data_IF_153135489585
#
_entry.id   IF_153135489585
#
_cell.length_a   1.000
_cell.length_b   1.000
_cell.length_c   1.000
_cell.angle_alpha   90.00
_cell.angle_beta   90.00
_cell.angle_gamma   90.00
#
_symmetry.space_group_name_H-M   'P 1'
#
loop_
_entity.id
_entity.type
_entity.pdbx_description
1 polymer ?
#
# COMPACT_ATOMS: atom_id res chain seq x y z
N UNK A 1 -100.97 -12.20 -41.58
CA UNK A 1 -101.16 -11.16 -41.52
C UNK A 1 -100.49 -10.14 -41.63
N UNK A 2 -100.21 -9.51 -42.73
CA UNK A 2 -99.40 -8.15 -43.00
C UNK A 2 -99.82 -6.72 -42.92
N UNK A 3 -100.02 -6.46 -41.83
CA UNK A 3 -100.33 -4.73 -41.69
C UNK A 3 -99.46 -3.44 -42.44
N UNK A 4 -99.61 -3.75 -43.98
CA UNK A 4 -98.70 -2.32 -44.41
C UNK A 4 -100.00 -0.95 -44.18
N UNK A 5 -99.18 -0.67 -43.09
CA UNK A 5 -99.76 0.85 -42.76
C UNK A 5 -99.41 1.82 -44.18
N UNK A 6 -99.67 2.54 -44.90
CA UNK A 6 -99.28 3.35 -45.89
C UNK A 6 -98.84 4.77 -45.16
N UNK A 7 -97.92 4.63 -44.09
CA UNK A 7 -97.46 6.12 -43.50
C UNK A 7 -97.37 7.21 -44.53
N UNK A 8 -97.88 8.60 -44.07
CA UNK A 8 -97.64 9.96 -45.03
C UNK A 8 -96.46 10.05 -45.04
N UNK A 9 -96.08 10.49 -46.29
CA UNK A 9 -94.52 11.23 -46.91
C UNK A 9 -93.75 11.31 -46.32
N UNK A 10 -94.50 12.39 -45.40
CA UNK A 10 -93.41 13.13 -44.18
C UNK A 10 -93.31 12.20 -42.94
N UNK A 11 -94.00 11.24 -42.76
CA UNK A 11 -93.37 10.63 -41.32
C UNK A 11 -92.11 9.27 -41.85
N UNK A 12 -92.11 9.02 -43.02
CA UNK A 12 -91.19 8.44 -43.69
C UNK A 12 -89.50 9.50 -44.19
N UNK A 13 -89.46 10.50 -43.99
CA UNK A 13 -88.66 11.60 -44.29
C UNK A 13 -88.49 11.60 -42.86
N UNK A 14 -88.97 11.46 -41.27
CA UNK A 14 -88.43 11.81 -40.19
C UNK A 14 -87.54 10.80 -39.95
N UNK A 15 -88.53 9.77 -40.27
CA UNK A 15 -87.77 8.01 -39.86
C UNK A 15 -86.07 7.83 -40.48
N UNK A 16 -86.30 8.51 -41.67
CA UNK A 16 -85.11 8.94 -43.03
C UNK A 16 -83.64 9.19 -42.10
N UNK A 17 -84.04 10.75 -41.95
CA UNK A 17 -83.49 11.68 -41.16
C UNK A 17 -82.86 11.20 -39.38
N UNK A 18 -83.58 10.21 -38.65
CA UNK A 18 -83.28 10.07 -37.54
C UNK A 18 -82.45 8.73 -37.92
N UNK A 19 -82.36 8.03 -38.77
CA UNK A 19 -81.58 6.53 -39.00
C UNK A 19 -80.32 7.14 -39.62
N UNK A 20 -79.87 8.70 -40.55
CA UNK A 20 -78.98 8.91 -40.69
C UNK A 20 -78.48 9.76 -38.99
N UNK A 21 -78.87 10.63 -38.54
CA UNK A 21 -78.49 11.47 -37.04
C UNK A 21 -77.83 10.06 -36.87
N UNK A 22 -78.18 8.66 -36.47
CA UNK A 22 -77.66 7.40 -35.72
C UNK A 22 -76.62 7.14 -36.35
N UNK A 23 -76.54 7.26 -37.12
CA UNK A 23 -75.81 6.45 -37.84
C UNK A 23 -74.06 7.54 -38.16
N UNK A 24 -74.24 8.99 -37.89
CA UNK A 24 -73.43 9.94 -38.01
C UNK A 24 -72.62 9.79 -36.42
N UNK A 25 -73.96 9.89 -35.75
CA UNK A 25 -73.42 9.59 -34.51
C UNK A 25 -72.44 8.13 -34.35
N UNK A 26 -72.96 7.20 -34.32
CA UNK A 26 -72.66 5.99 -34.28
C UNK A 26 -71.23 6.05 -35.05
N UNK A 27 -71.13 6.16 -36.32
CA UNK A 27 -69.86 6.28 -36.78
C UNK A 27 -68.40 7.12 -35.97
N UNK A 28 -69.09 8.72 -35.68
CA UNK A 28 -68.12 9.29 -35.10
C UNK A 28 -67.59 8.67 -33.60
N UNK A 29 -68.37 7.91 -32.96
CA UNK A 29 -68.13 7.55 -31.78
C UNK A 29 -67.37 6.35 -31.79
N UNK A 30 -67.33 5.49 -32.94
CA UNK A 30 -66.73 4.02 -33.14
C UNK A 30 -64.89 4.81 -34.11
N UNK A 31 -65.05 5.82 -34.61
CA UNK A 31 -64.19 6.32 -35.19
C UNK A 31 -63.19 7.08 -33.62
N UNK A 32 -63.39 7.86 -32.98
CA UNK A 32 -62.84 8.37 -31.60
C UNK A 32 -62.35 7.33 -30.77
N UNK A 33 -63.09 6.21 -31.00
CA UNK A 33 -62.55 5.20 -29.88
C UNK A 33 -61.43 4.25 -30.67
N UNK A 34 -61.44 3.99 -31.43
CA UNK A 34 -60.19 3.40 -32.70
C UNK A 34 -59.29 4.17 -32.28
N UNK A 35 -59.20 5.52 -32.61
CA UNK A 35 -58.39 6.39 -32.40
C UNK A 35 -57.42 6.88 -30.93
N UNK A 36 -57.98 6.74 -29.90
CA UNK A 36 -58.26 6.98 -28.51
C UNK A 36 -57.11 5.68 -28.22
N UNK A 37 -57.87 4.20 -28.87
CA UNK A 37 -57.41 2.93 -28.31
C UNK A 37 -55.85 3.19 -28.88
N UNK A 38 -55.64 3.60 -30.25
CA UNK A 38 -54.49 3.91 -31.00
C UNK A 38 -53.34 4.26 -29.87
N UNK A 39 -53.54 5.86 -29.84
CA UNK A 39 -52.91 6.65 -28.63
C UNK A 39 -52.43 6.38 -27.66
N UNK A 40 -53.93 5.63 -26.76
CA UNK A 40 -52.79 4.86 -25.34
C UNK A 40 -52.09 3.67 -25.65
N UNK A 41 -52.43 2.87 -27.17
CA UNK A 41 -51.12 1.37 -27.40
C UNK A 41 -50.01 2.24 -27.18
N UNK A 42 -49.76 3.64 -28.01
CA UNK A 42 -48.70 3.90 -28.60
C UNK A 42 -47.35 4.26 -27.13
N UNK A 43 -48.56 4.80 -26.74
CA UNK A 43 -48.16 5.48 -25.00
C UNK A 43 -47.55 4.56 -24.28
N UNK A 44 -48.22 3.63 -24.35
CA UNK A 44 -47.61 1.77 -23.72
C UNK A 44 -46.58 1.45 -24.11
N UNK A 45 -46.21 1.73 -25.79
CA UNK A 45 -45.73 0.54 -26.19
C UNK A 45 -44.36 1.91 -25.95
N UNK A 46 -44.33 3.09 -26.04
CA UNK A 46 -43.01 3.64 -25.68
C UNK A 46 -42.75 3.86 -24.39
N UNK A 47 -43.32 3.69 -23.16
CA UNK A 47 -43.04 3.41 -21.68
C UNK A 47 -42.63 2.25 -21.37
N UNK A 48 -42.89 1.39 -22.49
CA UNK A 48 -42.45 0.12 -22.20
C UNK A 48 -41.14 -0.09 -22.87
N UNK A 49 -40.60 0.87 -23.87
CA UNK A 49 -39.55 1.04 -24.31
C UNK A 49 -38.21 1.69 -23.87
N UNK A 50 -38.77 2.65 -23.60
CA UNK A 50 -37.98 3.84 -22.07
C UNK A 50 -37.47 2.58 -20.98
N UNK A 51 -38.68 2.23 -20.32
CA UNK A 51 -38.42 1.08 -18.86
C UNK A 51 -37.28 0.21 -19.67
N UNK A 52 -37.83 -0.70 -20.84
CA UNK A 52 -36.77 -1.94 -21.03
C UNK A 52 -35.31 -1.07 -21.61
N UNK A 53 -35.10 0.17 -22.20
CA UNK A 53 -33.71 0.67 -22.26
C UNK A 53 -33.02 1.27 -20.85
N UNK A 54 -33.99 1.68 -20.24
CA UNK A 54 -33.58 2.20 -18.69
C UNK A 54 -32.78 0.56 -17.62
N UNK A 55 -33.93 -0.46 -17.82
CA UNK A 55 -33.67 -1.85 -17.16
C UNK A 55 -32.21 -2.25 -18.03
N UNK A 56 -32.02 -2.57 -19.14
CA UNK A 56 -30.83 -2.36 -19.91
C UNK A 56 -29.78 -1.75 -19.74
N UNK A 57 -29.88 -0.70 -19.22
CA UNK A 57 -28.74 0.36 -19.26
C UNK A 57 -28.16 0.35 -17.63
N UNK A 58 -28.73 -0.24 -16.66
CA UNK A 58 -28.93 -0.78 -15.12
C UNK A 58 -28.21 -2.41 -15.12
N UNK A 59 -28.69 -3.06 -16.32
CA UNK A 59 -28.17 -4.75 -16.13
C UNK A 59 -26.48 -4.68 -16.36
N UNK A 60 -26.02 -4.87 -15.27
CA UNK A 60 -24.44 -4.80 -15.87
C UNK A 60 -23.99 -6.50 -14.93
N UNK A 61 -22.62 -6.54 -15.43
CA UNK A 61 -22.14 -7.97 -15.08
C UNK A 61 -21.03 -7.79 -13.87
N UNK A 62 -21.04 -8.02 -13.44
CA UNK A 62 -20.29 -7.80 -12.03
C UNK A 62 -19.82 -8.78 -11.67
N UNK A 63 -18.43 -9.15 -10.49
CA UNK A 63 -17.92 -9.73 -9.73
C UNK A 63 -18.18 -9.87 -8.57
N UNK A 64 -19.11 -11.64 -7.85
CA UNK A 64 -19.59 -11.32 -6.99
C UNK A 64 -18.16 -12.42 -6.04
N UNK A 65 -18.11 -12.19 -4.67
CA UNK A 65 -17.21 -13.01 -3.25
C UNK A 65 -18.26 -14.38 -3.52
N UNK A 66 -17.49 -15.57 -3.88
CA UNK A 66 -18.37 -16.85 -3.20
C UNK A 66 -18.11 -17.31 -2.02
N UNK A 67 -16.27 -16.60 -1.46
CA UNK A 67 -16.64 -16.85 0.10
C UNK A 67 -16.40 -15.39 0.59
N UNK A 68 -15.88 -15.45 2.00
CA UNK A 68 -15.55 -14.89 2.63
C UNK A 68 -13.73 -14.08 2.51
N UNK A 69 -13.74 -13.46 1.90
CA UNK A 69 -12.13 -12.42 1.33
C UNK A 69 -11.61 -11.68 2.64
N UNK A 70 -10.53 -12.31 3.00
CA UNK A 70 -10.15 -11.68 4.60
C UNK A 70 -9.00 -10.38 3.85
N UNK A 71 -9.10 -9.17 4.94
CA UNK A 71 -8.10 -8.09 4.22
C UNK A 71 -7.07 -8.71 4.04
N UNK A 72 -5.93 -8.52 3.11
CA UNK A 72 -4.90 -8.81 2.48
C UNK A 72 -4.73 -10.19 1.96
N UNK A 73 -5.75 -10.60 1.81
CA UNK A 73 -6.01 -11.72 0.72
C UNK A 73 -6.20 -11.52 -1.11
N UNK A 74 -4.90 -12.17 -1.93
CA UNK A 74 -5.39 -11.92 -3.39
C UNK A 74 -6.74 -12.91 -3.64
N UNK A 75 -7.36 -12.12 -4.67
CA UNK A 75 -8.09 -12.41 -5.18
C UNK A 75 -7.97 -13.05 -6.54
N UNK A 76 -8.28 -14.68 -6.17
CA UNK A 76 -8.25 -15.53 -7.55
C UNK A 76 -9.63 -15.59 -8.24
N UNK A 77 -9.41 -16.23 -9.79
CA UNK A 77 -11.25 -16.89 -10.40
C UNK A 77 -12.16 -17.75 -9.54
N UNK A 78 -11.29 -18.72 -8.81
CA UNK A 78 -11.80 -19.25 -7.72
C UNK A 78 -12.86 -18.99 -6.86
N UNK A 79 -12.23 -17.78 -6.37
CA UNK A 79 -13.21 -16.97 -5.28
C UNK A 79 -14.54 -15.98 -5.41
N UNK A 80 -14.70 -16.17 -6.98
CA UNK A 80 -15.35 -15.27 -7.59
C UNK A 80 -16.31 -15.63 -9.03
N UNK A 81 -17.95 -15.25 -8.99
CA UNK A 81 -18.73 -15.41 -9.44
C UNK A 81 -18.80 -14.34 -10.65
N UNK A 82 -19.51 -14.56 -11.86
CA UNK A 82 -20.21 -13.70 -12.67
C UNK A 82 -21.33 -13.10 -12.73
N UNK A 83 -21.97 -12.32 -12.16
CA UNK A 83 -23.35 -12.50 -11.39
C UNK A 83 -24.40 -11.27 -12.75
N UNK A 84 -25.01 -11.70 -12.91
CA UNK A 84 -26.06 -10.33 -13.75
C UNK A 84 -26.82 -9.50 -12.46
N UNK A 85 -26.50 -8.33 -12.59
CA UNK A 85 -27.45 -7.40 -11.44
C UNK A 85 -27.93 -6.24 -11.70
N UNK A 86 -29.49 -5.24 -11.57
CA UNK A 86 -29.10 -4.43 -11.70
C UNK A 86 -28.61 -3.39 -10.59
N UNK A 87 -27.68 -2.40 -11.29
CA UNK A 87 -26.73 -1.24 -10.69
C UNK A 87 -27.18 0.13 -10.97
N UNK A 88 -27.59 1.35 -10.53
CA UNK A 88 -27.51 2.65 -10.46
C UNK A 88 -25.75 2.73 -10.63
N UNK A 89 -24.74 1.95 -10.33
CA UNK A 89 -23.22 2.78 -9.94
C UNK A 89 -23.00 2.35 -11.04
N UNK A 90 -22.09 3.15 -11.67
CA UNK A 90 -20.80 3.00 -12.98
C UNK A 90 -19.95 1.65 -13.12
N UNK A 91 -20.11 1.38 -14.16
CA UNK A 91 -19.78 0.10 -14.37
C UNK A 91 -18.14 -0.06 -14.20
N UNK A 92 -17.49 0.78 -14.06
CA UNK A 92 -16.40 1.41 -14.22
C UNK A 92 -15.77 1.05 -12.51
N UNK A 93 -16.78 1.27 -11.61
CA UNK A 93 -16.56 0.89 -10.08
C UNK A 93 -16.29 -0.26 -9.95
N UNK A 94 -16.53 -1.39 -10.72
CA UNK A 94 -16.78 -2.80 -10.16
C UNK A 94 -15.09 -3.33 -11.16
N UNK A 95 -15.00 -4.08 -10.31
CA UNK A 95 -13.58 -4.82 -10.55
C UNK A 95 -13.98 -6.16 -11.85
N UNK A 96 -13.27 -5.99 -12.63
CA UNK A 96 -13.14 -6.62 -13.81
C UNK A 96 -11.89 -8.22 -13.75
N UNK A 97 -12.22 -8.90 -15.15
CA UNK A 97 -11.37 -10.06 -15.19
C UNK A 97 -9.51 -9.58 -14.79
N UNK A 98 -9.35 -8.63 -15.22
CA UNK A 98 -7.75 -8.07 -15.42
C UNK A 98 -7.36 -7.61 -13.60
N UNK A 99 -8.45 -7.28 -12.94
CA UNK A 99 -8.36 -6.75 -11.58
C UNK A 99 -8.09 -8.06 -10.45
N UNK A 100 -8.07 -9.16 -11.25
CA UNK A 100 -7.48 -10.70 -10.76
C UNK A 100 -6.15 -10.48 -10.26
N UNK A 101 -5.74 -11.05 -9.47
CA UNK A 101 -4.21 -11.22 -8.40
C UNK A 101 -3.88 -9.74 -7.72
N UNK A 102 -5.02 -8.97 -7.56
CA UNK A 102 -4.93 -7.69 -6.75
C UNK A 102 -5.35 -8.32 -5.17
N UNK A 103 -4.54 -7.69 -4.50
CA UNK A 103 -4.93 -8.09 -2.96
C UNK A 103 -6.48 -7.45 -2.21
N UNK A 104 -7.15 -7.91 -1.48
CA UNK A 104 -8.13 -7.28 -0.65
C UNK A 104 -7.94 -6.00 0.18
N UNK A 105 -8.43 -5.06 0.44
CA UNK A 105 -7.97 -3.75 1.44
C UNK A 105 -8.78 -4.11 2.48
N UNK A 106 -10.17 -4.68 2.21
CA UNK A 106 -10.72 -5.02 3.68
C UNK A 106 -11.60 -6.11 3.56
N UNK A 107 -12.18 -6.43 4.28
CA UNK A 107 -12.74 -8.09 4.27
C UNK A 107 -14.42 -7.78 3.40
N UNK A 108 -13.92 -8.61 2.72
CA UNK A 108 -15.64 -8.80 1.72
C UNK A 108 -16.07 -10.30 1.97
N UNK A 109 -17.61 -9.97 2.76
CA UNK A 109 -17.98 -11.10 2.55
C UNK A 109 -18.82 -12.05 1.61
N UNK A 110 -18.62 -13.26 1.92
CA UNK A 110 -19.47 -13.93 1.25
C UNK A 110 -20.94 -13.23 0.03
N UNK A 111 -21.23 -13.61 -1.14
CA UNK A 111 -22.00 -12.44 -1.62
C UNK A 111 -22.09 -10.98 -2.16
N UNK A 112 -21.13 -10.47 -1.64
CA UNK A 112 -20.54 -9.43 -2.17
C UNK A 112 -20.02 -8.87 -3.03
N UNK A 113 -20.57 -7.73 -3.60
CA UNK A 113 -20.18 -7.25 -5.21
C UNK A 113 -19.27 -6.50 -5.37
N UNK A 114 -17.94 -6.95 -5.44
CA UNK A 114 -16.51 -6.45 -5.38
C UNK A 114 -16.87 -5.22 -6.51
N UNK A 115 -16.28 -4.09 -5.41
CA UNK A 115 -15.81 -3.09 -6.21
C UNK A 115 -14.46 -2.96 -6.06
N UNK A 116 -13.85 -1.62 -7.21
CA UNK A 116 -12.48 -1.24 -7.32
C UNK A 116 -12.04 -0.78 -5.82
N UNK A 117 -12.50 -0.15 -5.25
CA UNK A 117 -12.40 0.39 -4.21
C UNK A 117 -11.77 -0.76 -2.57
N UNK A 118 -12.07 -1.77 -2.78
CA UNK A 118 -12.11 -3.02 -2.18
C UNK A 118 -10.33 -3.93 -2.26
N UNK A 119 -10.21 -3.16 -3.85
CA UNK A 119 -9.08 -4.08 -4.22
C UNK A 119 -7.54 -3.02 -4.06
N UNK A 120 -6.68 -3.65 -4.34
CA UNK A 120 -5.55 -3.18 -4.56
C UNK A 120 -5.42 -2.38 -5.59
N UNK A 121 -4.82 -1.47 -5.60
CA UNK A 121 -4.49 -0.54 -6.63
C UNK A 121 -3.22 -1.70 -7.93
N UNK A 122 -2.31 -2.01 -7.31
CA UNK A 122 -1.22 -2.76 -7.94
C UNK A 122 -1.40 -4.43 -7.28
N UNK A 123 -1.25 -5.39 -8.93
CA UNK A 123 -0.93 -6.60 -8.59
C UNK A 123 0.03 -6.62 -7.36
N UNK A 124 0.19 -7.97 -7.12
CA UNK A 124 1.43 -8.44 -5.89
C UNK A 124 2.47 -8.48 -7.04
N UNK A 125 3.44 -7.47 -6.99
CA UNK A 125 4.76 -7.97 -7.89
C UNK A 125 5.75 -8.94 -7.93
N UNK A 126 5.68 -9.99 -9.13
CA UNK A 126 6.51 -10.96 -9.36
C UNK A 126 7.60 -11.27 -8.73
N UNK A 127 8.06 -9.98 -8.68
CA UNK A 127 9.63 -9.43 -7.97
C UNK A 127 9.43 -9.56 -6.33
N UNK A 128 8.51 -9.56 -5.52
CA UNK A 128 8.74 -9.57 -3.91
C UNK A 128 8.81 -11.12 -3.29
N UNK A 129 9.53 -10.68 -2.51
CA UNK A 129 9.19 -12.18 -1.58
C UNK A 129 8.56 -12.25 -0.50
N UNK A 130 8.15 -13.39 0.39
CA UNK A 130 7.62 -13.13 1.84
C UNK A 130 9.70 -13.90 2.29
N UNK A 131 10.01 -12.78 3.45
CA UNK A 131 10.49 -12.76 4.34
C UNK A 131 10.38 -12.83 6.01
N UNK A 132 11.08 -13.93 6.53
CA UNK A 132 10.94 -13.93 7.57
C UNK A 132 11.75 -13.13 8.77
N UNK A 133 11.49 -12.62 9.32
CA UNK A 133 11.99 -11.58 11.00
C UNK A 133 11.98 -12.20 12.07
N UNK A 134 13.08 -11.99 12.85
CA UNK A 134 13.11 -12.52 14.20
C UNK A 134 13.20 -11.46 15.00
N UNK A 135 14.50 -10.02 14.16
CA UNK A 135 14.91 -9.39 15.26
C UNK A 135 14.27 -8.10 15.35
N UNK A 136 13.09 -8.08 14.71
CA UNK A 136 11.92 -6.79 15.20
C UNK A 136 11.39 -6.85 16.03
N UNK A 137 11.22 -5.38 16.89
CA UNK A 137 10.76 -5.38 17.96
C UNK A 137 9.53 -4.69 17.67
N UNK A 138 8.12 -5.57 18.02
CA UNK A 138 6.96 -5.48 17.66
C UNK A 138 6.09 -5.28 19.37
N UNK A 139 5.16 -4.10 18.63
CA UNK A 139 4.50 -3.65 20.01
C UNK A 139 3.32 -4.44 19.94
N UNK A 140 2.69 -4.35 21.42
CA UNK A 140 1.51 -5.57 21.44
C UNK A 140 0.19 -4.74 20.83
N UNK A 141 0.11 -3.38 20.50
CA UNK A 141 -1.23 -2.66 19.70
C UNK A 141 -0.90 -3.44 18.20
N UNK A 142 -0.13 -4.01 18.02
CA UNK A 142 -0.22 -4.39 16.80
C UNK A 142 -0.86 -5.72 16.36
N UNK A 143 -1.48 -6.06 15.45
CA UNK A 143 -2.06 -7.10 14.92
C UNK A 143 -2.28 -7.46 13.47
N UNK A 144 -2.31 -8.94 13.68
CA UNK A 144 -2.19 -9.91 12.23
C UNK A 144 -2.57 -8.97 11.54
N UNK A 145 -2.13 -8.59 9.61
CA UNK A 145 -2.68 -7.45 8.98
C UNK A 145 -2.68 -6.65 8.68
N UNK A 146 -2.13 -5.84 9.70
CA UNK A 146 -1.97 -3.94 10.38
C UNK A 146 -0.59 -4.03 9.10
N UNK A 147 -0.43 -2.76 9.05
CA UNK A 147 0.30 -1.74 7.97
C UNK A 147 0.95 -1.38 9.34
N UNK A 148 2.46 -1.39 8.97
CA UNK A 148 3.67 -0.73 9.74
C UNK A 148 4.67 -0.44 8.38
N UNK A 149 5.26 0.51 9.41
CA UNK A 149 7.12 0.82 9.22
C UNK A 149 8.06 -0.19 9.64
N UNK A 150 9.06 -0.35 9.43
CA UNK A 150 9.84 -0.73 10.09
C UNK A 150 11.40 0.61 10.27
N UNK A 151 11.46 0.64 11.51
CA UNK A 151 12.75 1.52 11.95
C UNK A 151 13.33 1.09 12.43
N UNK A 152 14.50 1.81 12.27
CA UNK A 152 15.50 1.97 13.49
C UNK A 152 15.84 2.94 13.94
N UNK A 153 16.56 2.50 15.59
CA UNK A 153 16.54 3.84 16.37
C UNK A 153 18.21 3.20 16.77
N UNK A 154 19.16 4.37 17.10
CA UNK A 154 20.31 4.95 16.86
C UNK A 154 20.26 4.61 18.64
N UNK A 155 21.96 4.80 19.40
CA UNK A 155 21.67 4.83 20.27
C UNK A 155 21.96 6.53 20.72
N UNK A 156 21.98 7.13 20.10
CA UNK A 156 22.15 8.78 20.17
C UNK A 156 21.00 9.54 19.45
N UNK A 157 19.94 8.66 19.60
CA UNK A 157 18.37 8.43 19.34
C UNK A 157 18.22 9.36 17.83
N UNK A 158 19.09 9.01 17.10
CA UNK A 158 18.11 9.48 15.85
C UNK A 158 17.71 8.19 15.32
N UNK A 159 16.49 8.46 14.68
CA UNK A 159 15.44 7.38 14.01
C UNK A 159 15.19 7.68 12.54
N UNK A 160 15.18 6.29 11.35
CA UNK A 160 14.84 6.25 10.14
C UNK A 160 14.05 5.15 10.10
N UNK A 161 13.15 5.53 8.43
CA UNK A 161 12.39 4.34 8.17
C UNK A 161 13.38 3.94 7.18
N UNK A 162 13.46 2.84 7.22
CA UNK A 162 14.03 1.47 6.90
C UNK A 162 12.61 1.15 5.84
N UNK A 163 11.52 0.51 6.15
CA UNK A 163 10.69 0.02 5.32
C UNK A 163 9.35 0.93 5.61
N UNK A 164 8.84 0.73 4.43
CA UNK A 164 7.61 1.66 4.47
C UNK A 164 6.36 0.97 4.17
N UNK A 165 4.98 1.24 5.08
CA UNK A 165 4.00 0.64 4.63
C UNK A 165 3.70 -1.34 4.11
N UNK A 166 4.36 -1.26 4.99
CA UNK A 166 4.41 -3.51 4.99
C UNK A 166 3.43 -4.05 5.86
N UNK A 167 2.50 -4.25 4.89
CA UNK A 167 1.51 -5.77 5.24
C UNK A 167 1.79 -6.99 6.28
N UNK A 168 1.63 -6.41 7.43
CA UNK A 168 2.53 -8.33 8.75
C UNK A 168 1.61 -9.19 8.54
N UNK A 169 2.15 -10.19 7.89
CA UNK A 169 1.63 -11.28 7.45
C UNK A 169 1.83 -12.59 8.38
N UNK A 170 1.13 -13.77 8.71
CA UNK A 170 1.04 -14.45 9.25
C UNK A 170 1.33 -14.54 10.72
N UNK A 171 1.43 -13.23 11.04
CA UNK A 171 1.81 -12.80 12.53
C UNK A 171 0.53 -13.29 13.62
N UNK A 172 1.44 -13.98 14.65
CA UNK A 172 0.96 -14.51 15.94
C UNK A 172 1.66 -13.52 17.33
N UNK A 173 0.57 -13.01 18.21
CA UNK A 173 1.21 -12.32 19.17
C UNK A 173 2.00 -12.55 20.22
N UNK A 174 2.00 -14.14 20.10
CA UNK A 174 3.19 -14.99 20.85
C UNK A 174 4.13 -15.26 20.64
N UNK A 175 4.52 -14.93 19.45
CA UNK A 175 5.39 -15.34 18.60
C UNK A 175 6.74 -14.06 18.28
N UNK A 176 8.17 -13.83 18.57
CA UNK A 176 8.41 -12.70 18.27
C UNK A 176 8.44 -13.16 16.54
N UNK A 177 8.17 -13.29 15.99
CA UNK A 177 8.41 -13.66 14.29
C UNK A 177 7.31 -12.79 13.65
N UNK A 178 7.96 -12.12 12.44
CA UNK A 178 6.53 -11.31 11.45
C UNK A 178 7.19 -11.62 9.82
N UNK A 179 6.12 -11.99 9.08
CA UNK A 179 6.49 -12.31 7.32
C UNK A 179 6.18 -10.97 7.09
N UNK A 180 6.80 -10.10 6.14
CA UNK A 180 6.76 -9.14 5.42
C UNK A 180 7.24 -9.45 3.80
N UNK A 181 6.13 -9.07 2.97
CA UNK A 181 6.64 -8.76 1.55
C UNK A 181 7.61 -7.75 1.08
N UNK A 182 8.84 -8.23 0.60
CA UNK A 182 9.91 -7.44 0.51
C UNK A 182 10.16 -7.48 -1.08
N UNK A 183 10.97 -6.70 -1.41
CA UNK A 183 11.11 -6.45 -3.19
C UNK A 183 12.83 -6.42 -2.90
N UNK A 184 13.81 -6.92 -3.79
CA UNK A 184 15.19 -7.27 -3.21
C UNK A 184 16.20 -5.80 -2.76
N UNK A 185 15.46 -4.47 -3.16
CA UNK A 185 16.17 -3.21 -2.94
C UNK A 185 15.96 -3.33 -1.32
N UNK A 186 14.66 -3.53 -0.86
CA UNK A 186 14.40 -3.74 0.41
C UNK A 186 14.54 -4.91 0.87
N UNK A 187 15.21 -6.03 0.84
CA UNK A 187 15.68 -6.60 1.43
C UNK A 187 17.12 -6.53 1.48
N UNK A 188 17.67 -6.37 0.74
CA UNK A 188 19.37 -5.87 0.79
C UNK A 188 19.15 -4.76 1.57
N UNK A 189 18.66 -3.29 1.99
CA UNK A 189 18.58 -2.59 2.86
C UNK A 189 18.15 -2.86 4.52
N UNK A 190 16.86 -3.84 4.62
CA UNK A 190 16.73 -4.21 5.26
C UNK A 190 18.14 -5.17 6.26
N UNK A 191 18.64 -5.80 5.73
CA UNK A 191 20.14 -6.99 5.66
C UNK A 191 20.90 -5.57 6.66
N UNK A 192 21.29 -4.28 5.67
CA UNK A 192 21.82 -3.71 6.62
C UNK A 192 21.49 -3.14 7.71
N UNK A 193 19.88 -2.71 7.75
CA UNK A 193 19.55 -2.59 9.36
C UNK A 193 20.21 -3.60 10.66
N UNK A 194 19.84 -4.30 9.64
CA UNK A 194 19.65 -5.95 11.31
C UNK A 194 21.12 -6.02 11.19
N UNK A 195 22.13 -6.04 10.91
CA UNK A 195 23.61 -5.71 11.19
C UNK A 195 24.07 -4.48 11.68
N UNK A 196 23.49 -2.75 11.32
CA UNK A 196 23.95 -2.09 11.72
C UNK A 196 22.83 -2.31 13.32
N UNK A 197 21.65 -2.83 13.35
CA UNK A 197 21.18 -2.98 14.64
C UNK A 197 22.56 -4.11 15.74
N UNK A 198 23.21 -4.76 15.52
CA UNK A 198 23.91 -5.92 15.91
C UNK A 198 25.19 -4.94 15.85
N UNK A 199 25.63 -4.03 15.16
CA UNK A 199 26.67 -3.21 15.15
C UNK A 199 27.00 -1.97 16.63
N UNK A 200 26.09 -1.71 16.52
CA UNK A 200 26.03 -0.33 17.41
C UNK A 200 25.22 -0.71 18.28
N UNK A 201 25.72 -1.06 19.44
CA UNK A 201 25.19 -1.50 20.84
C UNK A 201 24.15 -0.35 21.84
N UNK A 202 22.88 -0.50 21.88
CA UNK A 202 21.66 -0.18 21.86
C UNK A 202 20.84 0.55 20.82
N UNK A 203 21.23 0.05 19.91
CA UNK A 203 20.00 0.17 18.57
C UNK A 203 19.16 -0.74 18.42
N UNK A 204 18.79 -0.95 18.16
CA UNK A 204 17.05 -1.59 17.86
C UNK A 204 16.11 -1.50 16.85
N UNK A 205 15.83 -2.37 15.88
CA UNK A 205 14.49 -2.33 14.87
C UNK A 205 13.37 -2.52 15.81
N UNK A 206 12.48 -1.44 14.99
CA UNK A 206 11.39 -1.52 16.05
C UNK A 206 10.08 -0.89 14.98
N UNK A 207 8.73 -1.12 14.90
CA UNK A 207 7.91 -1.48 14.55
C UNK A 207 6.42 -0.26 14.30
N UNK A 208 6.09 0.44 13.87
CA UNK A 208 4.98 1.64 14.14
C UNK A 208 4.19 1.36 13.18
N UNK A 209 3.11 1.06 13.77
CA UNK A 209 1.45 0.91 13.17
C UNK A 209 0.98 2.15 12.58
N UNK A 210 0.37 2.14 11.47
CA UNK A 210 -0.59 2.75 11.09
C UNK A 210 -1.75 2.96 11.35
N UNK A 211 -2.46 4.33 11.63
CA UNK A 211 -3.66 4.12 12.21
C UNK A 211 -4.91 3.79 11.33
N UNK A 212 -4.92 4.73 10.33
CA UNK A 212 -5.09 4.11 9.37
C UNK A 212 -5.13 4.24 7.90
N UNK A 213 -4.29 3.32 7.63
CA UNK A 213 -3.60 2.83 6.47
C UNK A 213 -3.86 3.19 5.07
N UNK A 214 -5.56 3.48 4.90
CA UNK A 214 -6.06 3.89 3.85
C UNK A 214 -6.27 5.19 3.13
N UNK A 215 -5.77 6.07 4.39
CA UNK A 215 -6.06 7.09 3.96
C UNK A 215 -4.29 8.24 4.53
N UNK A 216 -3.71 7.22 4.99
CA UNK A 216 -1.77 8.08 5.37
C UNK A 216 -1.41 7.70 4.03
N UNK A 217 -0.71 8.04 4.20
CA UNK A 217 0.71 8.18 2.94
C UNK A 217 1.81 7.17 3.66
N UNK A 218 2.78 7.03 2.80
CA UNK A 218 3.40 6.17 3.25
C UNK A 218 4.35 7.05 3.76
N UNK A 219 5.11 6.68 4.75
CA UNK A 219 6.61 7.42 5.21
C UNK A 219 7.74 7.67 4.00
N UNK A 220 8.52 8.41 3.76
CA UNK A 220 9.63 8.26 3.50
C UNK A 220 10.60 7.82 3.58
N UNK A 221 11.25 7.03 3.02
CA UNK A 221 12.53 6.31 3.91
C UNK A 221 13.22 7.25 3.59
N UNK A 222 14.51 7.17 4.47
CA UNK A 222 15.37 7.87 5.55
C UNK A 222 16.92 7.37 5.74
N UNK A 223 16.60 5.77 5.93
CA UNK A 223 17.16 5.47 6.23
C UNK A 223 18.44 5.15 4.96
N UNK A 224 19.95 4.96 5.22
CA UNK A 224 20.77 4.80 4.17
C UNK A 224 22.00 3.62 4.81
N UNK A 225 21.60 2.52 4.31
CA UNK A 225 22.60 1.09 4.34
C UNK A 225 23.82 1.59 4.02
N UNK A 226 25.53 0.85 4.67
CA UNK A 226 26.51 1.13 4.71
C UNK A 226 27.07 0.89 2.95
N UNK A 227 27.74 1.63 2.93
CA UNK A 227 28.92 1.74 1.62
C UNK A 227 29.28 0.67 0.51
N UNK A 228 29.34 -0.23 1.35
CA UNK A 228 29.16 -2.13 0.48
C UNK A 228 28.01 -2.17 0.39
N UNK A 229 26.73 -2.26 1.13
CA UNK A 229 25.13 -2.40 0.96
C UNK A 229 24.89 -1.43 -0.52
N UNK A 230 25.33 -0.32 -0.42
CA UNK A 230 24.99 0.96 -1.22
C UNK A 230 25.69 -0.06 -3.09
N UNK A 231 26.63 0.38 -2.96
CA UNK A 231 27.58 -0.17 -3.99
C UNK A 231 26.80 -1.67 -4.45
N UNK A 232 26.10 -2.61 -3.63
CA UNK A 232 25.60 -3.89 -4.06
C UNK A 232 24.24 -3.55 -4.66
N UNK A 233 23.63 -2.84 -4.04
CA UNK A 233 22.48 -2.29 -5.00
C UNK A 233 22.76 -1.66 -5.72
N UNK A 234 23.80 -0.53 -6.22
CA UNK A 234 23.55 -0.33 -7.32
C UNK A 234 23.97 -1.19 -8.58
N UNK A 235 24.37 -2.42 -7.89
CA UNK A 235 24.91 -2.85 -9.25
C UNK A 235 24.29 -4.67 -9.69
N UNK A 236 22.98 -5.01 -8.32
CA UNK A 236 22.15 -5.40 -8.57
C UNK A 236 21.36 -5.82 -9.79
N UNK A 237 21.28 -6.73 -10.65
CA UNK A 237 20.30 -6.48 -11.97
C UNK A 237 18.69 -7.26 -11.86
N UNK A 238 18.86 -7.51 -10.63
CA UNK A 238 17.36 -7.41 -10.09
C UNK A 238 16.50 -6.52 -9.26
N UNK A 239 17.19 -5.51 -9.29
CA UNK A 239 16.87 -3.97 -9.13
C UNK A 239 16.43 -3.41 -10.36
N UNK A 240 15.01 -2.99 -10.13
CA UNK A 240 14.34 -2.04 -11.43
C UNK A 240 14.75 -1.13 -11.51
N UNK A 241 14.71 -0.09 -10.44
CA UNK A 241 14.77 1.52 -10.61
C UNK A 241 16.23 1.95 -9.69
N UNK A 242 17.37 1.57 -10.21
CA UNK A 242 18.52 1.91 -10.46
C UNK A 242 19.01 3.46 -10.22
N UNK A 243 19.31 3.89 -9.26
CA UNK A 243 19.84 5.55 -8.94
C UNK A 243 21.54 5.27 -8.19
N UNK A 244 22.10 6.74 -8.94
CA UNK A 244 23.41 7.32 -8.61
C UNK A 244 23.64 7.11 -7.11
N UNK A 245 24.25 6.32 -5.96
CA UNK A 245 24.07 6.30 -4.82
C UNK A 245 24.84 7.20 -4.48
N UNK A 246 26.17 8.15 -4.76
CA UNK A 246 26.88 9.23 -4.87
C UNK A 246 26.73 10.22 -3.20
N UNK A 247 25.15 10.57 -3.16
CA UNK A 247 24.46 11.36 -2.28
C UNK A 247 24.38 10.71 -1.27
N UNK A 248 23.98 9.35 -1.29
CA UNK A 248 23.73 8.39 -0.14
C UNK A 248 25.17 7.83 0.46
N UNK A 249 26.07 7.86 0.08
CA UNK A 249 27.53 7.57 0.19
C UNK A 249 28.15 8.74 1.27
N UNK A 250 27.67 10.23 0.93
CA UNK A 250 27.77 11.60 1.91
C UNK A 250 26.71 11.08 2.92
N UNK A 251 25.50 11.16 2.69
CA UNK A 251 24.21 10.59 4.24
C UNK A 251 25.52 9.90 4.85
N UNK A 252 25.55 8.65 4.73
CA UNK A 252 25.81 7.33 5.44
C UNK A 252 27.43 7.42 6.32
N UNK A 253 28.20 8.21 5.35
CA UNK A 253 29.17 9.14 5.89
C UNK A 253 29.18 10.09 7.34
N UNK A 254 28.44 11.12 6.92
CA UNK A 254 27.82 11.83 7.83
C UNK A 254 27.29 11.31 9.34
N UNK A 255 26.65 9.61 9.23
CA UNK A 255 25.63 9.59 10.11
C UNK A 255 27.12 8.75 10.97
N UNK A 256 28.05 8.04 10.32
CA UNK A 256 28.69 7.08 10.89
C UNK A 256 29.67 8.22 11.76
N UNK A 257 30.02 9.01 11.26
CA UNK A 257 30.96 10.40 11.83
C UNK A 257 30.26 10.35 13.40
N UNK A 258 28.71 11.11 13.13
CA UNK A 258 27.83 11.56 14.17
C UNK A 258 27.74 10.29 15.27
N UNK A 259 27.32 8.89 15.21
CA UNK A 259 27.20 7.95 15.90
C UNK A 259 28.88 7.39 15.98
N UNK A 260 29.65 7.58 16.06
CA UNK A 260 31.05 7.26 16.21
C UNK A 260 31.38 8.55 17.48
N UNK A 261 31.39 9.15 17.54
CA UNK A 261 31.43 10.38 17.94
C UNK A 261 30.62 10.39 19.68
N UNK A 262 29.14 9.79 19.20
CA UNK A 262 27.97 9.85 20.27
C UNK A 262 28.73 8.57 21.15
N UNK A 263 28.91 7.40 20.66
CA UNK A 263 29.45 6.34 21.31
C UNK A 263 31.38 6.13 21.75
N UNK A 264 31.85 7.73 22.01
CA UNK A 264 33.34 7.71 22.41
C UNK A 264 33.97 6.26 21.76
N UNK A 265 33.93 6.12 20.89
CA UNK A 265 34.77 4.78 20.06
C UNK A 265 35.96 5.66 19.32
N UNK A 266 37.02 5.33 19.97
CA UNK A 266 38.26 5.50 19.32
C UNK A 266 38.29 5.84 17.53
N UNK A 267 37.75 7.02 16.94
CA UNK A 267 37.46 7.36 16.04
C UNK A 267 38.67 7.35 15.30
N UNK A 268 39.97 7.37 15.32
CA UNK A 268 40.96 7.82 14.53
C UNK A 268 40.55 6.54 12.85
N UNK A 269 40.07 5.78 13.19
CA UNK A 269 40.07 4.67 11.99
C UNK A 269 38.08 5.16 10.73
N UNK A 270 37.39 5.77 11.73
CA UNK A 270 36.02 6.06 11.25
C UNK A 270 35.50 7.42 10.77
N UNK A 271 36.61 8.47 10.89
CA UNK A 271 36.12 9.69 10.38
C UNK A 271 36.46 10.33 9.05
N UNK A 272 35.35 9.86 8.45
CA UNK A 272 35.28 9.65 6.86
C UNK A 272 35.08 11.34 6.39
N UNK A 273 36.14 11.82 5.61
CA UNK A 273 35.97 13.15 4.87
C UNK A 273 34.75 13.08 4.01
N UNK A 274 34.51 14.56 4.13
CA UNK A 274 32.93 15.13 4.04
C UNK A 274 33.31 16.14 2.78
N UNK A 275 32.25 15.50 1.52
CA UNK A 275 32.44 16.95 0.79
C UNK A 275 31.14 17.62 0.29
N UNK A 276 31.19 19.11 1.01
CA UNK A 276 30.04 20.27 0.96
C UNK A 276 28.78 19.41 1.62
N UNK A 277 28.04 20.23 1.44
CA UNK A 277 26.88 20.39 2.54
C UNK A 277 26.02 19.00 2.20
N UNK A 278 25.70 18.47 3.16
CA UNK A 278 24.77 16.70 2.96
C UNK A 278 23.36 17.18 3.12
N UNK A 279 22.65 16.66 1.81
CA UNK A 279 21.64 16.27 1.22
C UNK A 279 20.91 15.13 1.49
N UNK A 280 20.03 15.07 2.27
CA UNK A 280 18.57 13.86 2.06
C UNK A 280 18.25 13.73 0.88
N UNK A 281 18.61 12.40 0.02
CA UNK A 281 17.71 12.04 -1.02
C UNK A 281 16.49 11.38 -0.60
N UNK A 282 15.02 11.77 -0.55
CA UNK A 282 13.99 11.10 -0.77
C UNK A 282 14.05 9.72 -1.73
N UNK A 283 13.60 8.82 -1.33
CA UNK A 283 13.05 7.75 -2.55
C UNK A 283 11.73 8.44 -2.88
N UNK A 284 11.80 9.05 -3.81
CA UNK A 284 10.29 9.48 -4.11
C UNK A 284 9.95 8.59 -5.56
N UNK A 285 8.96 7.31 -5.15
CA UNK A 285 8.38 6.74 -6.39
C UNK A 285 7.91 7.51 -7.47
N UNK A 286 7.98 6.83 -8.64
CA UNK A 286 7.51 7.48 -10.03
C UNK A 286 6.80 8.70 -10.13
N UNK A 287 7.63 9.89 -9.79
CA UNK A 287 7.25 11.31 -10.49
C UNK A 287 8.10 12.01 -10.93
N UNK A 288 7.69 12.75 -12.17
CA UNK A 288 8.41 13.24 -13.37
C UNK A 288 9.26 14.45 -13.11
N UNK A 289 10.29 14.28 -12.92
CA UNK A 289 11.84 15.59 -13.03
C UNK A 289 10.77 16.88 -13.98
N UNK A 290 10.57 17.65 -12.72
CA UNK A 290 10.09 19.32 -13.66
C UNK A 290 11.17 20.02 -13.00
N UNK A 291 12.49 19.99 -13.29
CA UNK A 291 13.13 21.30 -12.98
C UNK A 291 12.87 22.13 -13.44
N UNK A 292 12.43 23.42 -12.42
CA UNK A 292 12.42 24.75 -12.33
C UNK A 292 12.35 24.64 -10.86
N UNK A 293 13.73 25.45 -10.27
CA UNK A 293 14.18 26.75 -9.51
C UNK A 293 14.67 27.59 -10.21
N UNK A 294 14.20 28.82 -10.38
CA UNK A 294 15.13 29.91 -10.52
C UNK A 294 16.05 30.16 -9.23
N UNK A 295 16.79 30.84 -9.53
CA UNK A 295 18.04 31.87 -9.05
C UNK A 295 16.99 32.94 -7.89
N UNK A 296 17.81 33.25 -7.12
CA UNK A 296 17.33 34.84 -5.93
C UNK A 296 16.77 34.30 -4.69
N UNK A 297 16.93 34.71 -3.72
CA UNK A 297 18.69 36.30 -3.45
C UNK A 297 18.50 35.79 -1.69
N UNK A 298 19.92 36.22 -1.89
CA UNK A 298 20.71 37.34 -0.58
C UNK A 298 19.90 37.35 0.78
N UNK A 299 20.71 36.57 2.38
CA UNK A 299 20.88 37.52 3.26
C UNK A 299 22.40 37.24 3.78
N UNK A 300 22.15 38.39 3.80
CA UNK A 300 23.94 38.49 4.65
C UNK A 300 24.18 38.82 6.10
N UNK A 301 24.89 38.19 6.46
CA UNK A 301 25.72 38.31 8.02
C UNK A 301 27.10 37.98 7.35
N UNK A 302 27.60 39.72 7.55
CA UNK A 302 29.10 40.41 7.58
C UNK A 302 29.72 40.08 8.88
N UNK A 303 30.64 39.23 9.23
CA UNK A 303 31.84 39.90 9.78
C UNK A 303 33.29 38.96 10.22
N UNK A 304 34.13 39.93 9.56
CA UNK A 304 35.67 39.71 9.88
C UNK A 304 36.26 38.84 10.48
N UNK A 305 37.54 38.22 9.69
CA UNK A 305 38.70 39.12 9.37
C UNK A 305 39.91 37.95 9.01
N UNK A 306 40.77 38.17 7.79
CA UNK A 306 41.74 38.43 7.03
C UNK A 306 42.86 37.00 7.66
N UNK A 307 43.43 36.62 6.48
CA UNK A 307 44.52 37.50 5.54
C UNK A 307 45.06 37.24 4.60
N UNK A 308 45.41 37.63 3.60
CA UNK A 308 46.73 37.85 2.76
C UNK A 308 46.15 37.30 1.35
N UNK A 309 45.84 38.29 0.57
CA UNK A 309 46.36 39.18 -0.79
C UNK A 309 46.75 38.17 -2.23
N UNK A 310 46.23 39.33 -3.26
CA UNK A 310 46.73 39.19 -4.52
C UNK A 310 48.13 38.50 -5.47
N UNK A 311 48.26 38.10 -6.47
CA UNK A 311 47.26 38.45 -7.38
C UNK A 311 47.33 37.27 -8.72
N UNK A 312 46.50 38.23 -9.69
CA UNK A 312 46.31 37.79 -10.69
C UNK A 312 46.74 36.15 -11.68
N UNK A 313 45.57 36.08 -12.72
CA UNK A 313 45.69 36.44 -13.90
C UNK A 313 45.83 34.56 -14.87
N UNK A 314 44.90 34.67 -15.99
CA UNK A 314 44.67 33.45 -17.38
C UNK A 314 44.93 32.42 -17.12
N UNK A 315 43.78 32.25 -17.23
CA UNK A 315 42.61 31.66 -18.79
C UNK A 315 43.36 30.75 -19.69
N UNK A 316 42.31 29.44 -19.80
CA UNK A 316 42.34 29.06 -20.87
C UNK A 316 43.14 27.78 -21.35
N UNK A 317 42.75 26.45 -21.65
CA UNK A 317 43.99 25.62 -22.33
C UNK A 317 43.33 23.73 -22.05
N UNK A 318 42.09 23.95 -22.44
CA UNK A 318 41.86 21.98 -23.06
C UNK A 318 43.26 21.54 -23.67
N UNK A 319 43.52 20.10 -22.83
CA UNK A 319 43.30 18.91 -23.46
C UNK A 319 43.77 17.92 -22.95
N UNK A 320 43.15 16.52 -22.82
CA UNK A 320 42.95 15.06 -22.98
C UNK A 320 44.19 14.66 -22.88
N UNK A 321 43.80 13.00 -22.28
CA UNK A 321 44.64 11.87 -22.36
C UNK A 321 45.61 11.54 -21.30
N UNK A 322 45.25 10.53 -20.39
CA UNK A 322 45.83 9.65 -20.09
C UNK A 322 47.08 9.15 -19.06
N UNK A 323 46.80 8.46 -18.33
CA UNK A 323 47.73 6.85 -17.88
C UNK A 323 47.40 6.43 -16.40
N UNK A 324 47.09 5.18 -16.20
CA UNK A 324 46.97 4.80 -15.42
C UNK A 324 48.40 4.42 -14.42
N UNK A 325 48.49 4.59 -13.32
CA UNK A 325 49.54 3.77 -12.46
C UNK A 325 48.99 2.59 -11.66
N UNK A 326 49.11 1.34 -12.40
CA UNK A 326 49.41 0.51 -11.34
C UNK A 326 50.52 0.70 -9.89
N UNK A 327 50.40 0.63 -8.82
CA UNK A 327 51.14 0.30 -7.72
C UNK A 327 51.48 -1.09 -7.41
N UNK A 328 52.57 -1.56 -7.25
CA UNK A 328 52.81 -3.00 -6.98
C UNK A 328 52.65 -3.60 -5.27
N UNK A 329 52.27 -4.59 -5.01
CA UNK A 329 52.34 -5.10 -3.90
C UNK A 329 54.31 -5.40 -3.42
N UNK A 330 53.99 -4.92 -2.31
CA UNK A 330 55.11 -5.56 -1.48
C UNK A 330 54.94 -6.06 0.15
N UNK A 331 54.83 -7.51 -0.01
CA UNK A 331 54.39 -8.36 1.13
C UNK A 331 55.94 -8.85 2.03
N UNK A 332 56.20 -8.19 3.16
CA UNK A 332 56.62 -9.02 4.15
C UNK A 332 55.36 -8.54 5.64
N UNK A 333 55.02 -9.60 6.62
CA UNK A 333 55.17 -10.45 7.18
C UNK A 333 53.69 -10.83 7.90
N UNK A 334 53.50 -12.08 7.43
CA UNK A 334 52.25 -13.23 8.27
C UNK A 334 52.81 -13.43 9.32
N UNK A 335 52.83 -13.58 10.63
CA UNK A 335 52.72 -14.54 11.65
C UNK A 335 51.73 -15.34 11.83
N UNK A 336 52.40 -16.72 11.68
CA UNK A 336 51.17 -17.58 11.44
C UNK A 336 51.05 -17.91 13.51
N UNK A 337 49.59 -18.14 14.22
CA UNK A 337 49.59 -18.44 15.08
C UNK A 337 48.78 -19.92 15.47
N UNK A 338 49.36 -20.82 15.91
CA UNK A 338 48.90 -21.83 15.97
C UNK A 338 47.20 -22.54 16.62
N UNK A 339 46.50 -22.86 16.18
CA UNK A 339 45.29 -23.66 16.51
C UNK A 339 45.55 -24.74 17.42
N UNK A 340 45.43 -24.88 18.62
CA UNK A 340 45.37 -25.94 19.51
C UNK A 340 44.22 -26.84 19.93
N UNK A 341 44.00 -27.67 19.56
CA UNK A 341 43.03 -28.40 19.80
C UNK A 341 43.36 -29.24 21.08
N UNK A 342 42.29 -29.14 21.97
CA UNK A 342 42.22 -30.48 23.13
C UNK A 342 40.69 -30.43 23.29
N UNK A 343 40.71 -32.02 22.89
CA UNK A 343 39.35 -32.82 23.17
C UNK A 343 39.46 -33.28 24.96
N UNK A 344 38.44 -33.33 25.63
CA UNK A 344 37.92 -34.40 26.54
C UNK A 344 36.73 -34.68 26.17
N UNK A 345 36.26 -35.79 26.20
CA UNK A 345 35.10 -36.60 26.51
C UNK A 345 35.05 -36.59 28.17
N UNK A 346 33.92 -36.72 28.70
CA UNK A 346 33.32 -37.86 29.11
C UNK A 346 31.67 -37.42 29.78
N UNK A 347 31.15 -38.65 28.72
CA UNK A 347 30.12 -39.67 29.33
C UNK A 347 28.99 -39.74 30.10
N UNK A 348 27.65 -39.57 29.95
CA UNK A 348 26.47 -39.91 30.29
C UNK A 348 25.61 -39.76 32.03
N UNK A 349 24.33 -39.32 32.09
CA UNK A 349 23.66 -40.06 32.23
C UNK A 349 21.97 -39.07 31.83
N UNK A 350 21.18 -39.81 31.62
CA UNK A 350 19.24 -39.47 31.21
C UNK A 350 19.02 -39.39 33.04
N UNK A 351 17.98 -38.60 33.17
CA UNK A 351 17.14 -38.96 34.24
C UNK A 351 16.18 -37.80 34.38
N UNK A 352 14.56 -38.36 33.74
CA UNK A 352 13.27 -37.47 33.51
C UNK A 352 12.85 -36.90 35.61
N UNK A 353 12.93 -35.82 35.62
CA UNK A 353 11.20 -35.91 35.99
C UNK A 353 10.68 -34.07 36.59
N UNK A 354 9.47 -34.10 36.43
CA UNK A 354 8.69 -32.69 36.74
C UNK A 354 9.18 -32.48 38.39
N UNK A 355 9.14 -30.97 38.44
CA UNK A 355 8.70 -30.44 39.29
C UNK A 355 8.31 -28.92 39.12
N UNK A 356 6.79 -28.14 39.55
CA UNK A 356 6.68 -26.94 39.61
C UNK A 356 7.05 -26.13 40.75
N UNK A 357 7.80 -25.05 40.24
CA UNK A 357 7.61 -24.15 41.22
C UNK A 357 7.49 -22.64 40.11
N UNK A 358 6.55 -21.78 40.35
CA UNK A 358 6.66 -20.27 40.34
C UNK A 358 7.35 -19.34 40.82
N UNK A 359 8.28 -18.43 40.62
CA UNK A 359 8.92 -17.57 41.68
C UNK A 359 8.02 -16.26 41.09
N UNK A 360 6.83 -15.84 41.76
CA UNK A 360 6.33 -14.54 41.31
C UNK A 360 6.84 -13.36 42.35
N UNK A 361 7.73 -12.54 41.17
CA UNK A 361 8.28 -11.13 41.81
C UNK A 361 7.05 -10.20 41.63
N UNK A 362 6.96 -10.35 43.02
CA UNK A 362 6.04 -9.13 43.62
C UNK A 362 6.57 -7.24 43.55
N UNK A 363 6.30 -6.56 42.25
CA UNK A 363 6.13 -5.00 42.12
C UNK A 363 5.33 -4.42 42.62
N UNK A 364 5.36 -3.43 43.31
CA UNK A 364 3.84 -3.18 44.05
C UNK A 364 3.97 -1.38 43.87
N UNK A 365 4.13 -0.99 42.40
CA UNK A 365 3.75 0.30 41.83
C UNK A 365 2.86 0.25 40.58
N UNK A 366 1.94 -0.82 40.48
CA UNK A 366 0.77 -0.64 39.33
C UNK A 366 -0.77 -0.79 40.69
N UNK A 367 -1.57 0.48 40.32
CA UNK A 367 -2.24 0.93 41.18
C UNK A 367 -3.52 -0.03 40.96
N UNK A 368 -4.48 -0.37 41.82
CA UNK A 368 -5.45 -1.58 42.44
C UNK A 368 -6.54 -1.49 41.06
N UNK A 369 -6.67 -2.80 40.41
CA UNK A 369 -7.81 -3.33 39.92
C UNK A 369 -8.96 -3.47 40.62
N UNK A 370 -10.63 -3.01 39.94
CA UNK A 370 -11.47 -3.05 40.28
C UNK A 370 -12.20 -4.36 40.51
N UNK A 371 -12.33 -5.17 41.19
CA UNK A 371 -13.04 -6.56 41.40
C UNK A 371 -14.16 -6.32 40.75
N UNK A 372 -14.24 -7.38 39.33
CA UNK A 372 -15.43 -7.91 38.58
C UNK A 372 -15.93 -8.92 39.45
N UNK A 373 -17.89 -8.57 40.90
CA UNK A 373 -18.60 -9.02 40.74
C UNK A 373 -19.78 -8.85 41.23
N UNK A 374 -20.28 -8.26 40.08
CA UNK A 374 -21.69 -7.84 40.35
C UNK A 374 -22.81 -8.23 39.64
N UNK A 375 -22.89 -9.12 40.21
CA UNK A 375 -24.49 -10.08 38.82
C UNK A 375 -25.84 -9.54 39.34
N UNK A 376 -26.59 -9.28 39.13
CA UNK A 376 -28.17 -9.22 39.22
C UNK A 376 -29.08 -9.05 38.03
N UNK A 377 -30.30 -9.44 37.67
CA UNK A 377 -30.69 -9.95 36.33
C UNK A 377 -31.61 -9.01 35.80
N UNK A 378 -31.62 -9.46 34.49
CA UNK A 378 -32.59 -8.67 33.73
C UNK A 378 -34.55 -8.71 34.27
N UNK A 379 -35.21 -7.85 34.06
CA UNK A 379 -35.98 -7.81 33.45
C UNK A 379 -37.10 -6.60 33.71
N UNK A 380 -37.62 -5.90 32.31
CA UNK A 380 -38.36 -4.74 32.10
C UNK A 380 -37.90 -4.33 30.54
#
# INVERSE_FOLDING_TARGET
MRFIKRLRRTTRQYITVAFICIAVIGTSAIVTSVTMIGQIRQEYEQMLNETRQELEKSKKTVLVALTDIETGEIITEEMIEEKLVYSSQPAESYISKNDLGKAAIIDIPEGTHIIKSMVAQNEVSSIQREVEYDVIHISSNIQANDFVDVRILYPNGETYVVLTKKQLKGYQPDMPICYLWVDEEELLRMSAAIVDAGLYSGSKLYMTKYIEPNIQDASIITYTPSISVLNLIENDPNIVDRCSQLLNIEVRKALENRLAKSLDMDVKDINWELKGTIRYMPESGNGQLSANTKEDTDTNIEDINENIKDDNVISLGNNKEDIYPEENFNSTDFHKQDYMNDNNESTEKEDTDNNTRSDIFYFPELGQIYDEEYFIPVEG
#
